data_IF_915030643995
#
_entry.id   IF_915030643995
#
_cell.length_a   1.000
_cell.length_b   1.000
_cell.length_c   1.000
_cell.angle_alpha   90.00
_cell.angle_beta   90.00
_cell.angle_gamma   90.00
#
_symmetry.space_group_name_H-M   'P 1'
#
loop_
_entity.id
_entity.type
_entity.pdbx_description
1 polymer ?
#
# COMPACT_ATOMS: atom_id res chain seq x y z
N UNK A 1 0.81 27.25 -14.77
CA UNK A 1 -0.60 27.73 -14.33
C UNK A 1 -0.05 28.62 -13.02
N UNK A 2 0.21 30.02 -13.09
CA UNK A 2 0.23 30.38 -12.03
C UNK A 2 -0.48 30.48 -10.75
N UNK A 3 0.24 29.63 -9.24
CA UNK A 3 -0.41 29.27 -7.96
C UNK A 3 -0.67 30.59 -7.76
N UNK A 4 -2.09 30.82 -7.58
CA UNK A 4 -2.49 32.21 -6.71
C UNK A 4 -2.18 31.78 -5.16
N UNK A 5 -1.90 33.13 -4.77
CA UNK A 5 -1.49 33.05 -3.29
C UNK A 5 -2.50 33.62 -2.68
N UNK A 6 -2.51 33.17 -1.09
CA UNK A 6 -3.94 33.14 -0.41
C UNK A 6 -4.09 34.31 0.05
N UNK A 7 -4.95 34.88 0.33
CA UNK A 7 -5.27 36.34 0.68
C UNK A 7 -4.23 36.32 2.01
N UNK A 8 -4.45 37.51 2.43
CA UNK A 8 -3.50 37.28 3.67
C UNK A 8 -4.28 36.46 4.83
N UNK A 9 -5.85 37.00 4.84
CA UNK A 9 -6.71 36.95 5.90
C UNK A 9 -6.98 35.03 5.91
N UNK A 10 -6.26 34.39 5.15
CA UNK A 10 -6.51 32.92 5.01
C UNK A 10 -5.58 32.46 5.27
N UNK A 11 -4.23 32.93 5.33
CA UNK A 11 -2.83 32.66 5.88
C UNK A 11 -2.76 32.34 7.50
N UNK A 12 -2.60 31.58 8.03
CA UNK A 12 -2.22 30.36 9.12
C UNK A 12 -1.04 31.34 9.42
N UNK A 13 -1.03 32.33 10.47
CA UNK A 13 0.13 33.16 10.66
C UNK A 13 0.46 32.72 12.04
N UNK A 14 -0.57 32.18 12.96
CA UNK A 14 -0.29 31.80 14.65
C UNK A 14 0.08 30.54 14.65
N UNK A 15 1.07 29.90 15.72
CA UNK A 15 1.48 29.01 15.87
C UNK A 15 1.27 28.59 17.52
N UNK A 16 0.84 26.78 17.06
CA UNK A 16 0.61 26.42 18.66
C UNK A 16 1.51 25.40 18.37
N UNK A 17 2.46 25.42 20.25
CA UNK A 17 2.87 24.31 20.45
C UNK A 17 2.63 22.79 21.17
N UNK A 18 2.47 21.96 20.89
CA UNK A 18 1.53 20.73 21.66
C UNK A 18 2.65 19.92 22.24
N UNK A 19 2.71 19.76 23.33
CA UNK A 19 3.76 18.59 24.63
C UNK A 19 2.97 17.66 24.40
N UNK A 20 4.10 16.17 24.38
CA UNK A 20 3.04 15.12 23.80
C UNK A 20 4.27 14.35 25.02
N UNK A 21 3.47 13.55 25.27
CA UNK A 21 3.88 12.42 26.13
C UNK A 21 4.74 11.10 25.11
N UNK A 22 5.31 10.25 25.56
CA UNK A 22 5.52 9.10 25.20
C UNK A 22 5.10 8.27 24.06
N UNK A 23 3.50 7.65 24.45
CA UNK A 23 2.83 6.92 24.28
C UNK A 23 1.63 8.26 23.41
N UNK A 24 1.40 9.59 23.66
CA UNK A 24 0.61 10.02 22.72
C UNK A 24 1.15 10.25 21.40
N UNK A 25 2.58 10.87 21.51
CA UNK A 25 3.74 10.75 19.88
C UNK A 25 3.43 9.54 19.39
N UNK A 26 3.61 8.44 19.92
CA UNK A 26 3.35 6.89 19.08
C UNK A 26 2.22 6.99 18.22
N UNK A 27 1.12 7.17 18.97
CA UNK A 27 0.29 7.27 18.73
C UNK A 27 -0.20 8.27 17.50
N UNK A 28 -0.08 9.26 17.57
CA UNK A 28 0.06 10.70 16.62
C UNK A 28 1.22 10.24 15.04
N UNK A 29 1.82 9.47 15.47
CA UNK A 29 2.76 9.00 14.50
C UNK A 29 2.22 8.07 13.64
N UNK A 30 1.52 6.86 14.23
CA UNK A 30 0.90 5.36 13.27
C UNK A 30 0.05 6.35 12.72
N UNK A 31 -0.68 7.43 13.21
CA UNK A 31 -2.14 7.78 12.17
C UNK A 31 -1.26 9.00 11.03
N UNK A 32 -0.15 9.99 11.79
CA UNK A 32 0.11 10.29 10.20
C UNK A 32 1.17 9.35 8.98
N UNK A 33 1.49 7.82 9.44
CA UNK A 33 1.43 7.27 8.45
C UNK A 33 0.79 6.38 7.96
N UNK A 34 -0.32 6.14 8.33
CA UNK A 34 -1.72 5.65 7.49
C UNK A 34 -2.09 6.16 7.13
N UNK A 35 -2.49 7.94 7.17
CA UNK A 35 -3.15 8.73 7.04
C UNK A 35 -2.36 9.35 5.62
N UNK A 36 -0.98 9.43 5.93
CA UNK A 36 0.18 10.15 4.62
C UNK A 36 0.27 11.55 5.00
N UNK A 37 -0.61 12.38 5.84
CA UNK A 37 -0.72 13.62 6.36
C UNK A 37 0.01 14.05 7.38
N UNK A 38 0.27 15.46 7.94
CA UNK A 38 0.97 15.84 9.22
C UNK A 38 0.01 16.36 10.10
N UNK A 39 1.11 16.12 11.37
CA UNK A 39 0.29 16.71 12.33
C UNK A 39 -0.57 17.83 12.59
N UNK A 40 -0.38 19.13 12.03
CA UNK A 40 -1.27 20.04 12.14
C UNK A 40 -2.57 19.54 11.03
N UNK A 41 -2.65 19.09 10.15
CA UNK A 41 -3.66 18.44 9.44
C UNK A 41 -4.64 17.54 10.33
N UNK A 42 -3.77 17.13 10.72
CA UNK A 42 -4.76 15.92 11.63
C UNK A 42 -5.32 16.67 13.08
N UNK A 43 -4.63 17.75 13.46
CA UNK A 43 -5.12 18.49 14.72
C UNK A 43 -6.02 18.96 13.96
N UNK A 44 -6.36 19.85 12.83
CA UNK A 44 -7.31 21.21 12.79
C UNK A 44 -8.39 20.07 11.85
N UNK A 45 -8.62 18.76 11.50
CA UNK A 45 -9.61 18.13 11.01
C UNK A 45 -10.54 18.09 12.14
N UNK A 46 -9.75 17.47 13.57
CA UNK A 46 -9.97 16.99 14.94
C UNK A 46 -11.26 18.54 15.41
N UNK A 47 -9.89 19.71 15.48
CA UNK A 47 -10.83 20.74 16.05
C UNK A 47 -11.62 21.24 15.02
N UNK A 48 -11.87 21.37 14.03
CA UNK A 48 -12.15 22.73 13.26
C UNK A 48 -13.56 21.79 12.45
N UNK A 49 -12.96 20.32 12.38
CA UNK A 49 -14.33 19.80 11.56
C UNK A 49 -14.71 18.05 12.48
N UNK A 50 -14.77 18.06 13.00
CA UNK A 50 -14.63 16.56 14.32
C UNK A 50 -14.68 14.93 13.67
N UNK A 51 -13.42 15.29 12.70
CA UNK A 51 -13.38 14.30 11.16
C UNK A 51 -12.00 13.80 12.13
N UNK A 52 -11.87 12.41 12.20
CA UNK A 52 -10.49 12.02 12.14
C UNK A 52 -9.94 11.24 10.38
N UNK A 53 -8.80 11.79 10.30
CA UNK A 53 -8.60 11.78 8.68
C UNK A 53 -8.77 10.04 8.48
N UNK A 54 -9.09 9.68 7.70
CA UNK A 54 -9.26 8.43 7.30
C UNK A 54 -7.83 7.85 6.66
N UNK A 55 -7.68 6.45 6.99
CA UNK A 55 -6.42 5.56 6.49
C UNK A 55 -6.44 5.70 5.36
N UNK A 56 -5.18 5.91 4.30
CA UNK A 56 -5.83 6.14 2.89
C UNK A 56 -5.66 4.66 2.63
N UNK A 57 -6.40 4.11 1.73
CA UNK A 57 -6.54 2.80 1.58
C UNK A 57 -5.75 2.91 0.74
N UNK A 58 -4.84 1.11 0.79
CA UNK A 58 -3.81 0.92 -0.25
C UNK A 58 -4.35 1.17 -1.63
N UNK A 59 -4.02 2.07 -2.16
CA UNK A 59 -4.30 1.82 -3.96
C UNK A 59 -3.06 0.94 -3.94
N UNK A 60 -3.32 -0.45 -3.88
CA UNK A 60 -2.92 -1.84 -4.53
C UNK A 60 -3.59 -0.78 -6.25
N UNK A 61 -2.68 -0.97 -6.97
CA UNK A 61 -3.16 -0.29 -8.05
C UNK A 61 -3.61 -1.22 -8.93
N UNK A 62 -4.82 -0.65 -9.78
CA UNK A 62 -5.71 -1.17 -10.63
C UNK A 62 -5.28 -2.53 -11.52
N UNK A 63 -3.62 -1.87 -11.54
CA UNK A 63 -2.60 -2.73 -12.23
C UNK A 63 -2.40 -4.16 -11.67
N UNK A 64 -2.27 -3.28 -10.47
CA UNK A 64 -1.40 -4.65 -9.52
C UNK A 64 -2.38 -5.90 -9.12
N UNK A 65 -3.91 -5.06 -9.10
CA UNK A 65 -5.00 -6.05 -8.54
C UNK A 65 -5.76 -6.88 -10.14
N UNK A 66 -5.24 -6.29 -11.24
CA UNK A 66 -5.58 -7.18 -12.56
C UNK A 66 -4.74 -7.98 -12.77
N UNK A 67 -3.22 -7.70 -12.46
CA UNK A 67 -2.32 -8.79 -12.11
C UNK A 67 -2.32 -9.83 -11.50
N UNK A 68 -2.96 -10.24 -9.98
CA UNK A 68 -3.46 -10.69 -9.61
C UNK A 68 -4.18 -11.70 -9.63
N UNK A 69 -5.66 -11.13 -10.37
CA UNK A 69 -6.57 -12.00 -10.88
C UNK A 69 -5.94 -12.34 -12.19
N UNK A 70 -5.02 -12.13 -12.95
CA UNK A 70 -4.62 -12.93 -14.30
C UNK A 70 -3.59 -14.05 -13.28
N UNK A 71 -2.64 -14.22 -12.35
CA UNK A 71 -2.49 -14.94 -11.43
C UNK A 71 -3.29 -16.20 -10.87
N UNK A 72 -4.47 -15.85 -10.69
CA UNK A 72 -5.50 -16.32 -10.29
C UNK A 72 -6.08 -17.20 -11.07
N UNK A 73 -6.63 -16.90 -11.91
CA UNK A 73 -6.78 -17.53 -13.03
C UNK A 73 -5.88 -18.36 -13.96
N UNK A 74 -4.88 -18.26 -14.05
CA UNK A 74 -4.32 -18.72 -14.54
C UNK A 74 -3.51 -20.11 -13.63
N UNK A 75 -3.72 -19.86 -12.43
CA UNK A 75 -3.26 -21.56 -11.40
C UNK A 75 -4.57 -22.41 -11.10
N UNK A 76 -5.82 -21.16 -11.30
CA UNK A 76 -6.77 -21.92 -11.03
C UNK A 76 -6.87 -23.21 -12.56
N UNK A 77 -6.66 -22.52 -13.63
CA UNK A 77 -6.19 -23.29 -15.16
C UNK A 77 -5.78 -24.52 -14.87
N UNK A 78 -4.65 -24.31 -14.02
CA UNK A 78 -2.99 -25.30 -14.32
C UNK A 78 -3.84 -26.27 -12.81
N UNK A 79 -4.13 -26.08 -11.62
CA UNK A 79 -4.83 -26.85 -11.31
C UNK A 79 -6.07 -27.84 -11.37
N UNK A 80 -7.00 -27.13 -12.27
CA UNK A 80 -7.90 -28.08 -13.30
C UNK A 80 -7.05 -29.01 -14.44
N UNK A 81 -6.48 -28.66 -14.81
CA UNK A 81 -5.93 -29.43 -15.97
C UNK A 81 -4.84 -31.02 -15.00
N UNK A 82 -4.46 -30.22 -13.91
CA UNK A 82 -3.43 -30.90 -13.13
C UNK A 82 -4.47 -32.12 -12.24
N UNK A 83 -5.63 -32.19 -11.45
CA UNK A 83 -6.95 -32.71 -11.51
C UNK A 83 -7.82 -33.36 -12.51
N UNK A 84 -7.61 -33.11 -13.90
CA UNK A 84 -8.23 -33.52 -14.51
C UNK A 84 -7.18 -34.66 -15.86
N UNK A 85 -6.12 -34.57 -14.82
CA UNK A 85 -5.13 -36.20 -15.52
C UNK A 85 -4.65 -35.62 -17.08
N UNK A 86 -4.63 -34.26 -17.37
CA UNK A 86 -3.47 -34.11 -18.81
C UNK A 86 -2.01 -34.03 -18.25
N UNK A 87 -1.67 -33.94 -17.41
CA UNK A 87 0.12 -33.42 -17.06
C UNK A 87 0.70 -34.77 -17.93
N UNK A 88 1.30 -33.48 -18.75
CA UNK A 88 2.20 -34.75 -19.83
C UNK A 88 3.73 -34.45 -19.31
N UNK A 89 4.84 -35.28 -19.45
CA UNK A 89 6.05 -35.02 -18.75
C UNK A 89 6.46 -33.69 -18.62
N UNK A 90 6.49 -32.73 -20.24
CA UNK A 90 6.40 -31.64 -20.66
C UNK A 90 6.36 -30.70 -19.79
N UNK A 91 4.74 -30.63 -19.05
CA UNK A 91 4.03 -29.86 -18.35
C UNK A 91 4.94 -29.77 -16.76
N UNK A 92 5.35 -30.73 -16.68
CA UNK A 92 6.21 -31.14 -15.11
C UNK A 92 7.86 -30.58 -15.78
N UNK A 93 8.12 -30.52 -16.70
CA UNK A 93 9.26 -29.72 -16.98
C UNK A 93 9.60 -28.45 -17.11
N UNK A 94 8.46 -27.56 -17.22
CA UNK A 94 8.17 -26.34 -17.18
C UNK A 94 7.95 -25.46 -16.16
N UNK A 95 7.01 -26.60 -15.02
CA UNK A 95 6.80 -26.56 -13.57
C UNK A 95 8.03 -26.20 -13.00
N UNK A 96 9.23 -27.05 -13.37
CA UNK A 96 10.44 -27.14 -12.30
C UNK A 96 11.51 -25.62 -12.77
N UNK A 97 11.02 -25.79 -13.90
CA UNK A 97 11.59 -24.59 -14.69
C UNK A 97 11.33 -23.51 -14.25
N UNK A 98 9.67 -22.89 -14.01
CA UNK A 98 9.07 -22.17 -13.35
C UNK A 98 9.27 -21.83 -11.93
N UNK A 99 9.64 -23.38 -11.02
CA UNK A 99 10.12 -23.49 -9.77
C UNK A 99 11.50 -22.32 -9.45
N UNK A 100 12.25 -22.87 -10.27
CA UNK A 100 13.98 -22.67 -9.83
C UNK A 100 14.03 -21.29 -10.18
N UNK A 101 13.35 -20.41 -11.12
CA UNK A 101 13.34 -19.06 -11.58
C UNK A 101 12.60 -18.30 -10.50
N UNK A 102 11.56 -18.74 -9.81
CA UNK A 102 11.09 -18.38 -8.66
C UNK A 102 12.00 -18.18 -7.34
N UNK A 103 12.37 -19.29 -7.54
CA UNK A 103 13.49 -19.51 -6.22
C UNK A 103 14.77 -18.67 -6.08
N UNK A 104 15.39 -18.54 -7.71
CA UNK A 104 16.55 -17.50 -7.96
C UNK A 104 15.52 -15.89 -7.42
N UNK A 105 14.81 -15.61 -7.78
CA UNK A 105 14.01 -14.35 -8.04
C UNK A 105 13.74 -14.10 -6.11
N UNK A 106 13.26 -15.18 -5.81
CA UNK A 106 13.37 -14.78 -4.11
C UNK A 106 14.85 -15.05 -3.33
N UNK A 107 15.98 -15.74 -4.04
CA UNK A 107 17.71 -15.42 -3.19
C UNK A 107 17.42 -14.17 -3.00
N UNK A 108 17.47 -13.09 -4.71
CA UNK A 108 17.88 -12.07 -4.78
C UNK A 108 16.73 -11.31 -3.89
N UNK A 109 16.01 -11.56 -3.77
CA UNK A 109 15.16 -10.27 -3.22
C UNK A 109 14.98 -10.18 -1.37
N UNK A 110 15.80 -11.54 -0.73
CA UNK A 110 16.29 -12.17 0.17
C UNK A 110 17.43 -11.28 0.93
N UNK A 111 18.75 -11.26 -0.30
CA UNK A 111 19.75 -11.13 0.08
C UNK A 111 19.99 -9.41 -0.71
N UNK A 112 18.61 -8.69 -0.29
CA UNK A 112 19.02 -7.04 0.44
C UNK A 112 18.63 -6.97 1.29
#
# INVERSE_FOLDING_TARGET
MKEKKLPIEDKRIYEIKIRLNREEKHKLDQVLTDCRTHAPDVFRRLLMKNNFPKAKSPMLDINTYYELRKIGVNVNQYVKAVHQSKIKEMDIAVLNELNSLLKIIRSRIISR
#
